data_IF_103932305432
#
_entry.id   IF_103932305432
#
_cell.length_a   1.000
_cell.length_b   1.000
_cell.length_c   1.000
_cell.angle_alpha   90.00
_cell.angle_beta   90.00
_cell.angle_gamma   90.00
#
_symmetry.space_group_name_H-M   'P 1'
#
loop_
_entity.id
_entity.type
_entity.pdbx_description
1 polymer ?
#
# COMPACT_ATOMS: atom_id res chain seq x y z
N UNK A 1 -10.13 -1.18 6.00
CA UNK A 1 -8.99 -0.60 4.95
C UNK A 1 -9.36 -1.55 3.49
N UNK A 2 -9.41 -2.88 3.85
CA UNK A 2 -9.12 -3.72 2.16
C UNK A 2 -10.45 -3.56 1.84
N UNK A 3 -11.90 -3.52 2.38
CA UNK A 3 -13.27 -3.38 1.83
C UNK A 3 -13.66 -2.52 1.35
N UNK A 4 -12.95 -1.10 2.13
CA UNK A 4 -13.22 0.33 1.57
C UNK A 4 -12.20 0.34 -0.08
N UNK A 5 -11.25 -0.17 -0.07
CA UNK A 5 -10.51 -0.25 -1.40
C UNK A 5 -10.73 -0.65 -2.58
N UNK A 6 -11.79 -2.00 -2.15
CA UNK A 6 -12.77 -2.29 -3.35
C UNK A 6 -12.00 -3.23 -4.31
N UNK A 7 -11.15 -4.38 -3.14
CA UNK A 7 -10.34 -5.01 -4.14
C UNK A 7 -11.10 -6.56 -4.80
N UNK A 8 -11.10 -6.73 -5.83
CA UNK A 8 -12.00 -7.55 -6.34
C UNK A 8 -10.76 -8.67 -6.42
N UNK A 9 -11.94 -10.12 -6.37
CA UNK A 9 -10.94 -11.26 -6.97
C UNK A 9 -10.03 -11.42 -8.23
N UNK A 10 -8.65 -12.06 -8.13
CA UNK A 10 -7.74 -11.67 -9.34
C UNK A 10 -7.38 -10.62 -9.79
N UNK A 11 -7.54 -9.56 -9.46
CA UNK A 11 -6.74 -8.04 -9.37
C UNK A 11 -5.25 -8.50 -8.48
N UNK A 12 -4.22 -7.82 -9.20
CA UNK A 12 -2.47 -7.78 -8.80
C UNK A 12 -2.63 -6.21 -7.57
N UNK A 13 -3.00 -7.05 -6.61
CA UNK A 13 -2.33 -6.00 -5.17
C UNK A 13 -1.03 -6.07 -4.96
N UNK A 14 0.02 -5.25 -4.55
CA UNK A 14 0.84 -4.92 -3.95
C UNK A 14 0.77 -4.22 -2.25
N UNK A 15 0.82 -4.99 -1.50
CA UNK A 15 1.45 -4.76 -0.19
C UNK A 15 2.92 -4.65 0.44
N UNK A 16 2.81 -3.18 0.18
CA UNK A 16 3.62 -2.53 0.60
C UNK A 16 4.52 -2.33 2.01
N UNK A 17 5.54 -3.12 2.41
CA UNK A 17 5.95 -3.04 3.71
C UNK A 17 4.97 -4.28 4.72
N UNK A 18 4.37 -5.35 4.25
CA UNK A 18 3.82 -6.14 4.57
C UNK A 18 4.05 -6.60 6.11
N UNK A 19 5.07 -6.59 6.72
CA UNK A 19 5.07 -6.90 7.82
C UNK A 19 5.31 -8.11 8.45
N UNK A 20 4.39 -7.97 9.45
CA UNK A 20 3.63 -9.93 10.01
C UNK A 20 2.39 -10.53 9.06
N UNK A 21 2.12 -9.57 8.35
CA UNK A 21 0.85 -9.96 7.13
C UNK A 21 -0.44 -9.49 7.67
N UNK A 22 -0.71 -8.93 8.47
CA UNK A 22 -2.03 -8.76 8.96
C UNK A 22 -2.87 -7.98 7.58
N UNK A 23 -2.12 -7.12 7.37
CA UNK A 23 -2.86 -6.49 5.57
C UNK A 23 -3.05 -7.35 4.88
N UNK A 24 -1.94 -8.19 4.55
CA UNK A 24 -2.13 -9.59 3.77
C UNK A 24 -3.08 -10.22 3.75
N UNK A 25 -3.28 -10.56 5.11
CA UNK A 25 -4.43 -12.06 5.10
C UNK A 25 -5.55 -11.33 4.56
N UNK A 26 -6.34 -10.26 4.96
CA UNK A 26 -7.17 -9.46 4.39
C UNK A 26 -7.71 -9.68 2.57
N UNK A 27 -6.05 -9.33 1.97
CA UNK A 27 -6.04 -9.22 0.81
C UNK A 27 -5.91 -10.32 0.03
N UNK A 28 -5.81 -12.00 0.68
CA UNK A 28 -5.52 -12.90 0.26
C UNK A 28 -7.42 -13.32 0.29
N UNK A 29 -8.08 -13.27 1.29
CA UNK A 29 -9.12 -13.75 1.92
C UNK A 29 -10.54 -12.89 0.92
N UNK A 30 -10.28 -11.48 -0.34
CA UNK A 30 -10.28 -10.78 -0.82
C UNK A 30 -10.21 -11.66 -2.14
N UNK A 31 -9.51 -12.33 -2.25
CA UNK A 31 -9.14 -13.20 -3.66
C UNK A 31 -7.97 -12.55 -4.49
N UNK A 32 -8.00 -11.49 -4.25
CA UNK A 32 -6.30 -10.43 -4.71
C UNK A 32 -5.40 -11.72 -5.28
N UNK A 33 -4.44 -11.25 -6.04
CA UNK A 33 -3.06 -11.83 -6.45
C UNK A 33 -2.16 -10.97 -5.59
N UNK A 34 -1.85 -11.00 -4.94
CA UNK A 34 -0.72 -10.21 -4.10
C UNK A 34 0.65 -10.73 -3.98
N UNK A 35 1.23 -9.72 -4.28
CA UNK A 35 2.54 -9.63 -4.20
C UNK A 35 2.95 -8.57 -2.41
N UNK A 36 3.54 -9.23 -1.58
CA UNK A 36 3.93 -8.47 -0.65
C UNK A 36 5.21 -8.15 -0.63
N UNK A 37 5.61 -7.18 0.07
CA UNK A 37 6.98 -6.42 -0.21
C UNK A 37 7.80 -6.14 0.90
N UNK A 38 8.38 -7.32 1.82
CA UNK A 38 9.62 -6.65 3.18
C UNK A 38 10.24 -6.54 3.49
N UNK A 39 11.14 -5.78 3.74
CA UNK A 39 12.53 -5.31 4.14
C UNK A 39 13.37 -6.25 4.84
N UNK A 40 12.34 -6.31 5.85
CA UNK A 40 13.19 -7.40 7.30
C UNK A 40 12.48 -9.03 6.67
N UNK A 41 14.23 -9.78 6.51
CA UNK A 41 14.68 -11.00 6.35
C UNK A 41 13.09 -11.99 7.00
N UNK A 42 13.36 -11.59 7.77
CA UNK A 42 12.85 -12.53 8.80
C UNK A 42 11.39 -12.89 8.59
N UNK A 43 10.10 -11.49 8.69
CA UNK A 43 9.20 -11.37 8.15
C UNK A 43 9.04 -11.94 7.16
N UNK A 44 9.94 -11.64 5.91
CA UNK A 44 9.30 -12.03 4.66
C UNK A 44 9.41 -13.78 4.51
N UNK A 45 10.37 -14.23 5.27
CA UNK A 45 10.36 -15.75 5.26
C UNK A 45 9.01 -16.50 6.20
N UNK A 46 8.95 -15.63 7.14
CA UNK A 46 6.87 -15.91 7.71
C UNK A 46 6.07 -15.68 6.87
N UNK A 47 6.16 -14.39 6.04
CA UNK A 47 4.97 -14.55 5.07
C UNK A 47 4.59 -15.35 4.21
N UNK A 48 6.35 -15.91 3.83
CA UNK A 48 6.52 -17.06 2.50
C UNK A 48 5.98 -18.33 3.33
N UNK A 49 5.51 -18.33 4.62
CA UNK A 49 5.23 -19.47 4.84
C UNK A 49 3.88 -19.89 5.40
N UNK A 50 3.35 -18.82 6.23
CA UNK A 50 1.89 -18.79 6.09
C UNK A 50 0.66 -18.25 5.41
N UNK A 51 1.66 -17.37 4.01
CA UNK A 51 0.78 -17.41 2.72
C UNK A 51 1.43 -17.82 1.55
N UNK A 52 1.44 -19.56 1.43
CA UNK A 52 2.55 -20.16 0.20
C UNK A 52 1.73 -19.74 -1.43
N UNK A 53 0.45 -19.14 -1.39
CA UNK A 53 -0.44 -18.71 -2.46
C UNK A 53 0.17 -17.29 -3.33
N UNK A 54 0.88 -16.58 -2.03
CA UNK A 54 1.68 -15.48 -2.80
C UNK A 54 3.33 -15.50 -3.39
N UNK A 55 3.24 -14.38 -3.94
CA UNK A 55 4.40 -13.51 -4.23
C UNK A 55 5.07 -12.82 -3.07
N UNK A 56 6.26 -13.42 -2.21
CA UNK A 56 7.00 -12.28 -1.57
C UNK A 56 8.51 -11.81 -1.71
N UNK A 57 8.27 -10.42 -1.93
CA UNK A 57 9.49 -9.79 -2.35
C UNK A 57 10.28 -9.65 -0.92
N UNK A 58 11.42 -10.26 -1.17
CA UNK A 58 12.64 -9.29 0.58
C UNK A 58 13.56 -8.65 -0.72
N UNK A 59 12.60 -7.28 -0.05
CA UNK A 59 13.70 -6.22 -1.04
C UNK A 59 12.74 -4.68 -0.44
N UNK A 60 13.72 -3.85 -0.63
CA UNK A 60 13.49 -2.55 0.22
C UNK A 60 12.69 -1.73 -1.44
N UNK A 61 11.34 -1.06 -0.85
CA UNK A 61 10.29 -0.57 -0.99
C UNK A 61 10.44 -0.03 -1.86
N UNK A 62 11.87 1.14 -1.68
CA UNK A 62 12.09 2.55 -2.32
C UNK A 62 12.90 1.77 -3.86
N UNK A 63 13.09 0.75 -3.58
CA UNK A 63 14.23 0.28 -5.16
C UNK A 63 13.63 -1.02 -5.52
N UNK A 64 11.92 -1.53 -5.64
CA UNK A 64 11.25 -2.24 -6.49
C UNK A 64 11.22 -1.76 -7.58
N UNK A 65 10.85 -2.92 -8.79
CA UNK A 65 10.47 -2.44 -9.82
C UNK A 65 8.91 -2.78 -10.12
N UNK A 66 8.65 -1.60 -10.64
CA UNK A 66 6.57 -1.98 -10.58
C UNK A 66 6.49 -2.62 -11.11
N UNK A 67 4.98 -3.13 -11.18
CA UNK A 67 4.46 -3.82 -12.56
C UNK A 67 4.14 -3.59 -14.10
N UNK A 68 5.02 -4.36 -14.61
CA UNK A 68 4.49 -3.48 -16.52
C UNK A 68 2.68 -3.64 -16.52
N UNK A 69 1.74 -3.72 -15.89
CA UNK A 69 0.49 -4.18 -15.79
C UNK A 69 -0.40 -3.60 -15.18
N UNK A 70 -1.28 -3.66 -15.11
CA UNK A 70 -2.44 -2.73 -14.45
C UNK A 70 -2.19 -3.56 -13.07
N UNK A 71 -1.89 -2.91 -11.71
CA UNK A 71 -1.97 -3.31 -10.53
C UNK A 71 -2.82 -2.18 -9.38
N UNK A 72 -3.02 -2.59 -7.97
CA UNK A 72 -3.29 -1.91 -6.85
C UNK A 72 -2.06 -1.56 -5.78
N UNK A 73 -2.32 -1.10 -4.81
CA UNK A 73 -1.72 -1.29 -3.95
C UNK A 73 -2.19 -0.91 -2.86
N UNK A 74 -2.44 -1.20 -1.89
CA UNK A 74 -3.10 -1.20 -0.49
C UNK A 74 -2.51 -1.81 0.63
N UNK A 75 -1.80 -0.72 1.28
CA UNK A 75 -0.54 -1.20 2.17
C UNK A 75 -0.58 0.47 3.47
N UNK A 76 0.10 -0.27 4.55
CA UNK A 76 0.62 0.63 5.86
C UNK A 76 1.93 0.67 5.76
N UNK A 77 2.97 1.32 4.43
CA UNK A 77 4.13 1.32 4.12
C UNK A 77 5.06 2.33 5.70
N UNK A 78 6.38 1.70 5.89
CA UNK A 78 6.61 2.88 7.33
C UNK A 78 6.74 4.05 6.37
N UNK A 79 6.88 5.30 7.43
CA UNK A 79 6.28 6.64 6.85
C UNK A 79 7.59 7.16 6.79
N UNK A 80 8.44 6.85 6.96
CA UNK A 80 10.17 7.21 6.27
C UNK A 80 9.70 7.21 4.85
N UNK A 81 9.21 6.70 4.35
CA UNK A 81 9.58 6.28 2.57
C UNK A 81 7.85 6.93 2.20
N UNK A 82 7.28 7.42 2.30
CA UNK A 82 5.95 7.79 2.33
C UNK A 82 6.27 8.47 0.70
N UNK A 83 7.16 9.37 0.92
CA UNK A 83 7.12 10.51 -0.36
C UNK A 83 7.89 9.79 -1.34
N UNK A 84 9.29 9.48 -1.04
CA UNK A 84 9.76 8.39 -2.07
C UNK A 84 8.70 7.07 -3.08
N UNK A 85 7.90 6.45 -2.04
CA UNK A 85 7.00 5.81 -2.61
C UNK A 85 5.65 6.10 -3.61
N UNK A 86 5.29 7.37 -3.47
CA UNK A 86 4.09 8.44 -3.88
C UNK A 86 4.98 8.79 -5.20
N UNK A 87 6.20 9.21 -5.21
CA UNK A 87 6.86 9.77 -6.39
C UNK A 87 6.95 8.63 -7.20
N UNK A 88 7.00 7.53 -7.38
CA UNK A 88 7.27 6.56 -7.55
C UNK A 88 6.34 5.53 -8.03
N UNK A 89 5.09 5.75 -7.30
CA UNK A 89 3.60 5.24 -7.71
C UNK A 89 2.55 5.84 -9.27
N UNK A 90 3.29 7.20 -8.38
CA UNK A 90 2.40 8.41 -9.29
C UNK A 90 3.33 8.97 -10.99
N UNK A 91 4.70 7.92 -11.21
CA UNK A 91 5.17 8.70 -11.99
C UNK A 91 4.74 7.79 -13.42
N UNK A 92 5.32 8.97 -14.19
CA UNK A 92 4.73 8.52 -15.99
C UNK A 92 5.07 7.53 -15.85
N UNK A 93 3.93 6.12 -16.95
CA UNK A 93 4.67 5.56 -17.38
C UNK A 93 4.37 4.32 -16.26
N UNK A 94 3.87 4.53 -14.64
CA UNK A 94 3.22 3.68 -13.63
C UNK A 94 1.98 3.24 -14.30
N UNK A 95 1.44 1.76 -14.38
CA UNK A 95 0.65 1.40 -14.48
C UNK A 95 -0.42 1.09 -13.39
N UNK A 96 -0.42 1.92 -12.35
CA UNK A 96 -0.43 2.18 -10.99
C UNK A 96 -2.97 2.41 -11.35
N UNK A 97 -3.53 1.46 -10.96
CA UNK A 97 -5.12 1.82 -11.48
C UNK A 97 -5.43 3.03 -9.85
N UNK A 98 -5.71 2.38 -8.94
CA UNK A 98 -5.53 2.54 -7.46
C UNK A 98 -4.80 2.30 -6.39
N UNK A 99 -4.49 3.31 -5.34
CA UNK A 99 -3.73 2.74 -4.21
C UNK A 99 -4.67 3.39 -2.94
N UNK A 100 -4.47 2.59 -1.53
CA UNK A 100 -4.83 2.99 -0.47
C UNK A 100 -3.63 2.73 0.50
N UNK A 101 -3.34 3.99 1.09
CA UNK A 101 -2.42 3.89 1.79
C UNK A 101 -2.22 4.50 2.81
N UNK A 102 -2.00 4.16 4.06
CA UNK A 102 -1.80 4.65 5.61
C UNK A 102 -0.41 5.26 5.73
N UNK A 103 -0.99 6.64 5.73
CA UNK A 103 0.30 7.40 5.61
C UNK A 103 -0.22 8.33 7.04
N UNK A 104 0.84 9.02 7.59
CA UNK A 104 0.37 10.31 8.73
C UNK A 104 -0.53 11.05 8.00
N UNK A 105 -1.78 11.87 8.68
CA UNK A 105 -2.49 12.83 8.38
C UNK A 105 -2.02 13.73 7.35
N UNK A 106 -1.16 14.42 8.18
CA UNK A 106 -0.34 15.42 7.32
C UNK A 106 0.04 15.43 6.15
N UNK A 107 1.04 14.36 6.14
CA UNK A 107 1.02 13.69 4.98
C UNK A 107 0.52 13.85 3.50
N UNK A 108 -0.82 12.45 4.29
CA UNK A 108 -1.84 12.24 3.30
C UNK A 108 -2.65 13.77 2.94
N UNK A 109 -2.73 14.90 3.74
CA UNK A 109 -3.21 15.95 3.56
C UNK A 109 -2.82 16.65 2.38
N UNK A 110 -1.31 16.98 2.30
CA UNK A 110 -0.19 17.45 1.54
C UNK A 110 -0.10 16.63 0.14
N UNK A 111 -0.50 15.43 -0.01
CA UNK A 111 -0.63 15.00 -1.40
C UNK A 111 -2.20 15.24 -1.75
N UNK A 112 -3.07 14.87 -0.57
CA UNK A 112 -4.54 15.61 -0.97
C UNK A 112 -4.86 16.79 -2.24
N UNK A 113 -4.27 18.16 -1.70
CA UNK A 113 -4.47 19.24 -2.07
C UNK A 113 -3.57 19.04 -3.55
N UNK A 114 -2.46 18.67 -3.24
CA UNK A 114 -1.67 18.24 -4.85
C UNK A 114 -2.19 18.05 -5.87
N UNK A 115 -1.67 19.16 -7.28
CA UNK A 115 -2.30 18.24 -8.33
C UNK A 115 -1.70 17.16 -8.94
N UNK A 116 -2.14 16.36 -9.32
CA UNK A 116 -1.62 14.71 -9.83
C UNK A 116 -2.80 14.99 -11.64
N UNK A 117 -2.15 15.16 -12.53
CA UNK A 117 -2.68 15.40 -13.91
C UNK A 117 -3.49 14.36 -13.83
N UNK A 118 -3.32 12.81 -13.68
CA UNK A 118 -3.79 11.62 -14.18
C UNK A 118 -4.30 10.90 -13.17
N UNK A 119 -4.21 11.36 -12.34
CA UNK A 119 -4.63 10.36 -10.34
C UNK A 119 -6.03 11.84 -9.87
N UNK A 120 -6.85 11.15 -8.90
CA UNK A 120 -7.74 11.74 -8.00
C UNK A 120 -6.73 11.72 -6.63
N UNK A 121 -6.62 11.94 -5.82
CA UNK A 121 -5.87 12.16 -4.74
C UNK A 121 -6.73 12.67 -3.46
N UNK A 122 -7.32 11.87 -2.71
CA UNK A 122 -8.46 12.05 -1.31
C UNK A 122 -7.38 11.87 -0.08
N UNK A 123 -8.25 12.02 0.92
CA UNK A 123 -7.94 11.77 2.26
C UNK A 123 -9.18 10.99 2.53
N UNK A 124 -9.38 9.47 2.82
CA UNK A 124 -10.26 8.42 3.29
C UNK A 124 -10.19 8.47 4.86
N UNK A 125 -10.26 7.38 5.25
CA UNK A 125 -10.73 6.87 6.12
C UNK A 125 -9.41 7.40 7.03
N UNK A 126 -9.73 8.12 8.42
CA UNK A 126 -8.96 8.25 9.84
C UNK A 126 -8.93 7.22 10.62
N UNK A 127 -7.59 6.80 11.04
CA UNK A 127 -7.07 5.78 11.88
C UNK A 127 -6.10 6.65 13.27
N UNK A 128 -7.04 6.42 14.10
CA UNK A 128 -6.40 6.44 15.27
C UNK A 128 -5.19 6.19 15.91
N UNK A 129 -4.49 6.50 16.61
CA UNK A 129 -3.04 6.51 17.47
C UNK A 129 -3.09 5.06 18.05
N UNK A 130 -4.15 4.80 18.83
CA UNK A 130 -4.20 3.38 19.42
C UNK A 130 -5.22 2.29 18.36
N UNK A 131 -4.99 2.66 16.87
CA UNK A 131 -5.37 1.25 16.20
C UNK A 131 -4.13 0.89 15.91
N UNK A 132 -3.15 1.04 16.18
CA UNK A 132 -1.63 0.44 15.88
C UNK A 132 -1.22 -0.31 17.05
N UNK A 133 -0.35 -0.93 17.14
CA UNK A 133 0.81 -1.42 17.86
C UNK A 133 2.32 -1.64 17.37
N UNK A 134 3.16 -1.18 18.11
CA UNK A 134 3.12 -0.06 19.15
C UNK A 134 2.34 1.73 18.45
N UNK A 135 1.87 2.72 19.23
CA UNK A 135 0.74 3.53 18.67
C UNK A 135 2.13 3.92 17.84
N UNK A 136 2.03 4.94 16.45
CA UNK A 136 2.67 6.02 16.73
C UNK A 136 2.47 7.32 17.37
N UNK A 137 3.37 8.24 16.72
CA UNK A 137 3.32 9.51 17.39
C UNK A 137 2.21 10.49 17.25
N UNK A 138 1.61 10.35 15.75
CA UNK A 138 0.65 11.27 15.08
C UNK A 138 -0.22 10.39 14.64
N UNK A 139 -1.70 10.75 14.04
CA UNK A 139 -2.62 10.35 13.50
C UNK A 139 -2.19 10.14 11.86
N UNK A 140 -3.18 9.05 11.90
CA UNK A 140 -2.85 8.57 10.23
C UNK A 140 -3.89 8.73 9.33
N UNK A 141 -4.13 8.89 8.27
CA UNK A 141 -5.16 8.92 7.49
C UNK A 141 -5.01 7.77 6.26
N UNK A 142 -5.70 7.26 5.76
CA UNK A 142 -5.80 6.71 4.55
C UNK A 142 -5.85 7.68 3.26
N UNK A 143 -4.90 7.53 2.18
CA UNK A 143 -4.62 8.42 1.12
C UNK A 143 -5.44 7.04 -0.18
N UNK A 144 -6.05 7.94 -0.36
CA UNK A 144 -6.92 7.49 -1.57
C UNK A 144 -6.34 7.93 -3.05
N UNK A 145 -5.92 7.05 -4.03
CA UNK A 145 -5.44 7.69 -4.93
C UNK A 145 -6.30 6.30 -6.24
N UNK A 146 -6.58 7.70 -7.00
CA UNK A 146 -7.72 6.23 -8.24
C UNK A 146 -7.20 7.03 -9.35
N UNK A 147 -6.91 6.37 -10.39
CA UNK A 147 -6.31 7.00 -11.73
C UNK A 147 -7.79 7.39 -12.52
N UNK A 148 -7.62 8.60 -12.76
CA UNK A 148 -8.64 9.95 -13.94
C UNK A 148 -8.95 8.57 -14.93
N UNK A 149 -10.18 8.52 -15.48
CA UNK A 149 -10.19 7.94 -17.00
C UNK A 149 -10.14 8.97 -18.34
#
# INVERSE_FOLDING_TARGET
MVAAAGVRPGELVLDIGAGEGALTAHLVRAGARVVAVELNPRRACMLRERFPGITVLHADATAIRLPGRPFRVVANPPYGISSALLHTLLAPGSRLVAADLVLQRAVARKYAVGAARRFSLTVGLSLPRRAFLPPPHVDSSVLVVRRRR
#
